data_IF_670131608279
#
_entry.id   IF_670131608279
#
_cell.length_a   1.000
_cell.length_b   1.000
_cell.length_c   1.000
_cell.angle_alpha   90.00
_cell.angle_beta   90.00
_cell.angle_gamma   90.00
#
_symmetry.space_group_name_H-M   'P 1'
#
loop_
_entity.id
_entity.type
_entity.pdbx_description
1 polymer ?
#
# COMPACT_ATOMS: atom_id res chain seq x y z
N UNK A 1 12.12 -22.51 -1.62
CA UNK A 1 10.76 -22.27 -1.87
C UNK A 1 10.40 -21.22 -0.92
N UNK A 2 9.65 -19.97 -1.92
CA UNK A 2 9.39 -18.88 -1.82
C UNK A 2 7.93 -19.12 -0.99
N UNK A 3 7.76 -18.91 0.18
CA UNK A 3 5.96 -19.15 0.58
C UNK A 3 5.06 -17.91 0.43
N UNK A 4 4.05 -18.61 -1.17
CA UNK A 4 3.20 -17.63 -1.17
C UNK A 4 2.66 -17.20 -0.40
N UNK A 5 1.71 -15.87 0.31
CA UNK A 5 0.68 -15.64 1.26
C UNK A 5 -0.65 -15.55 0.49
N UNK A 6 -1.36 -15.11 1.22
CA UNK A 6 -2.96 -14.78 0.78
C UNK A 6 -3.37 -13.21 1.18
N UNK A 7 -4.49 -13.00 0.35
CA UNK A 7 -4.51 -11.57 0.62
C UNK A 7 -5.50 -11.57 2.00
N UNK A 8 -5.89 -12.21 2.01
CA UNK A 8 -6.37 -12.18 3.53
C UNK A 8 -5.92 -12.39 4.91
N UNK A 9 -4.36 -12.75 4.45
CA UNK A 9 -3.62 -12.95 5.89
C UNK A 9 -2.77 -11.56 5.79
N UNK A 10 -3.12 -10.65 5.33
CA UNK A 10 -2.38 -9.25 4.50
C UNK A 10 -3.08 -8.07 6.11
N UNK A 11 -1.66 -7.54 6.62
CA UNK A 11 -2.16 -6.71 7.76
C UNK A 11 -1.05 -5.45 7.63
N UNK A 12 -1.84 -4.12 7.67
CA UNK A 12 -0.47 -3.22 7.96
C UNK A 12 0.53 -3.08 8.10
N UNK A 13 1.05 -4.15 8.64
CA UNK A 13 2.33 -4.28 9.08
C UNK A 13 3.08 -5.82 8.60
N UNK A 14 2.44 -6.24 7.45
CA UNK A 14 3.10 -6.90 6.01
C UNK A 14 3.36 -6.62 5.37
N UNK A 15 5.48 -7.55 5.92
CA UNK A 15 6.17 -6.61 4.53
C UNK A 15 6.73 -8.12 3.60
N UNK A 16 7.76 -8.04 2.72
CA UNK A 16 8.39 -9.10 2.34
C UNK A 16 7.17 -9.91 2.41
N UNK A 17 6.21 -9.27 1.52
CA UNK A 17 5.20 -10.90 1.23
C UNK A 17 5.26 -11.32 -0.64
N UNK A 18 5.19 -12.48 -0.51
CA UNK A 18 5.14 -13.13 -2.10
C UNK A 18 3.88 -13.78 -2.15
N UNK A 19 3.21 -13.01 -3.08
CA UNK A 19 1.76 -13.11 -3.76
C UNK A 19 1.47 -13.43 -4.80
N UNK A 20 0.61 -14.59 -5.51
CA UNK A 20 0.29 -14.53 -7.16
C UNK A 20 -1.33 -13.90 -7.16
N UNK A 21 -1.04 -12.96 -7.74
CA UNK A 21 -2.45 -12.38 -7.30
C UNK A 21 -2.88 -11.92 -9.53
N UNK A 22 -4.54 -12.25 -10.08
CA UNK A 22 -4.91 -11.58 -10.92
C UNK A 22 -5.45 -10.09 -11.10
N UNK A 23 -5.32 -9.22 -11.70
CA UNK A 23 -5.59 -7.83 -12.40
C UNK A 23 -6.95 -8.34 -12.80
N UNK A 24 -7.98 -7.53 -12.18
CA UNK A 24 -9.40 -6.77 -12.19
C UNK A 24 -9.38 -6.05 -12.96
N UNK A 25 -8.81 -4.66 -12.50
CA UNK A 25 -8.87 -3.74 -13.19
C UNK A 25 -7.94 -2.37 -13.04
N UNK A 26 -7.61 -1.92 -13.66
CA UNK A 26 -6.67 -0.78 -13.63
C UNK A 26 -6.98 0.71 -13.85
N UNK A 27 -7.17 1.29 -13.05
CA UNK A 27 -7.46 3.02 -12.66
C UNK A 27 -6.49 3.88 -13.55
N UNK A 28 -7.12 4.94 -14.51
CA UNK A 28 -6.06 6.00 -14.96
C UNK A 28 -5.17 6.38 -14.02
N UNK A 29 -3.55 6.30 -14.80
CA UNK A 29 -2.20 6.93 -14.58
C UNK A 29 -2.51 8.32 -13.72
N UNK A 30 -1.67 8.45 -12.72
CA UNK A 30 -1.71 9.83 -12.25
C UNK A 30 -0.04 10.83 -12.00
N UNK A 31 0.06 11.19 -12.37
CA UNK A 31 0.95 11.98 -12.16
C UNK A 31 1.67 12.66 -10.41
N UNK A 32 2.74 12.01 -10.00
CA UNK A 32 3.04 12.20 -8.79
C UNK A 32 4.26 13.22 -8.73
N UNK A 33 4.49 14.22 -7.65
CA UNK A 33 5.68 14.51 -7.32
C UNK A 33 6.44 13.92 -6.21
N UNK A 34 7.50 13.22 -6.64
CA UNK A 34 8.43 12.76 -5.34
C UNK A 34 8.80 13.54 -4.93
N UNK A 35 9.78 13.48 -3.49
CA UNK A 35 9.90 14.56 -2.57
C UNK A 35 11.40 14.98 -3.13
N UNK A 36 11.88 14.25 -3.94
CA UNK A 36 13.57 14.14 -5.06
C UNK A 36 12.98 15.43 -5.90
N UNK A 37 11.89 15.75 -6.25
CA UNK A 37 11.42 16.66 -7.76
C UNK A 37 11.46 15.81 -8.86
N UNK A 38 11.41 14.89 -8.72
CA UNK A 38 10.92 13.73 -9.75
C UNK A 38 9.66 13.58 -9.97
N UNK A 39 9.38 13.69 -11.29
CA UNK A 39 8.05 12.89 -11.54
C UNK A 39 8.06 11.69 -11.73
N UNK A 40 6.61 11.11 -11.54
CA UNK A 40 6.49 9.63 -11.46
C UNK A 40 5.12 9.06 -12.08
N UNK A 41 4.78 8.70 -12.77
CA UNK A 41 3.09 7.94 -13.25
C UNK A 41 3.05 6.78 -11.92
N UNK A 42 1.31 7.35 -11.58
CA UNK A 42 1.01 6.16 -10.37
C UNK A 42 -0.19 5.69 -11.16
N UNK A 43 -0.28 4.46 -10.91
CA UNK A 43 -1.76 3.73 -11.33
C UNK A 43 -2.21 2.66 -10.26
N UNK A 44 -3.43 2.35 -9.86
CA UNK A 44 -3.98 1.82 -9.01
C UNK A 44 -4.36 0.84 -10.05
N UNK A 45 -4.19 -0.72 -9.82
CA UNK A 45 -4.72 -1.64 -10.17
C UNK A 45 -5.40 -2.47 -8.93
N UNK A 46 -6.79 -2.88 -8.85
CA UNK A 46 -6.95 -3.77 -8.30
C UNK A 46 -6.68 -5.13 -8.73
N UNK A 47 -6.28 -5.89 -7.67
CA UNK A 47 -5.21 -7.34 -8.02
C UNK A 47 -6.80 -8.27 -6.95
N UNK A 48 -7.16 -9.36 -7.45
CA UNK A 48 -7.53 -10.22 -6.50
C UNK A 48 -6.50 -12.05 -6.35
N UNK A 49 -7.16 -12.58 -5.56
CA UNK A 49 -6.75 -14.61 -5.61
C UNK A 49 -7.61 -15.07 -4.67
N UNK A 50 -7.83 -15.92 -4.86
CA UNK A 50 -8.67 -16.71 -4.18
C UNK A 50 -9.74 -16.58 -2.82
N UNK A 51 -8.79 -15.40 -2.00
CA UNK A 51 -8.72 -14.94 -0.63
C UNK A 51 -9.83 -13.89 -0.40
N UNK A 52 -9.25 -13.25 -1.65
CA UNK A 52 -9.80 -11.25 -1.77
C UNK A 52 -9.05 -10.66 -2.53
N UNK A 53 -9.46 -9.20 -2.05
CA UNK A 53 -8.46 -8.31 -3.07
C UNK A 53 -8.20 -7.10 -3.03
N UNK A 54 -7.32 -6.74 -3.20
CA UNK A 54 -6.67 -5.32 -2.66
C UNK A 54 -5.91 -4.72 -4.10
N UNK A 55 -5.87 -2.93 -3.32
CA UNK A 55 -5.62 -2.06 -4.39
C UNK A 55 -3.61 -1.72 -4.53
N UNK A 56 -2.95 -2.60 -5.84
CA UNK A 56 -1.81 -2.70 -6.26
C UNK A 56 -1.26 -1.53 -6.79
N UNK A 57 -0.47 -0.79 -6.23
CA UNK A 57 0.47 0.72 -7.04
C UNK A 57 1.03 0.01 -7.50
N UNK A 58 1.05 0.31 -8.93
CA UNK A 58 1.73 0.47 -10.31
C UNK A 58 2.75 1.82 -10.53
N UNK A 59 3.70 1.81 -10.37
CA UNK A 59 4.76 2.64 -11.09
C UNK A 59 5.13 2.66 -12.28
N UNK A 60 5.69 3.82 -12.74
CA UNK A 60 5.89 4.42 -14.04
C UNK A 60 5.58 3.17 -15.39
N UNK A 61 7.38 2.62 -15.75
CA UNK A 61 7.10 1.82 -16.53
C UNK A 61 6.63 0.49 -16.44
N UNK A 62 5.83 -0.31 -15.45
CA UNK A 62 4.79 -1.19 -14.68
C UNK A 62 3.52 -1.11 -14.75
N UNK A 63 2.94 -0.06 -15.69
CA UNK A 63 1.95 0.35 -15.99
C UNK A 63 1.35 0.15 -17.70
N UNK A 64 2.42 0.23 -18.04
CA UNK A 64 2.46 0.18 -19.58
C UNK A 64 2.84 -1.62 -20.05
N UNK A 65 3.18 -2.17 -18.85
CA UNK A 65 3.53 -3.38 -19.13
C UNK A 65 2.43 -4.80 -18.51
N UNK A 66 1.35 -4.50 -17.64
CA UNK A 66 0.32 -5.01 -16.90
C UNK A 66 -0.90 -4.70 -17.27
N UNK A 67 -1.83 -5.35 -17.71
CA UNK A 67 -3.23 -5.78 -18.36
C UNK A 67 -3.98 -6.10 -17.47
N UNK A 68 -5.24 -5.72 -17.36
CA UNK A 68 -6.73 -5.97 -17.04
C UNK A 68 -6.50 -8.14 -17.71
N UNK A 69 -6.84 -8.53 -16.83
CA UNK A 69 -6.89 -10.11 -16.73
C UNK A 69 -5.15 -11.04 -16.73
N UNK A 70 -4.73 -10.00 -16.80
CA UNK A 70 -3.13 -11.06 -16.20
C UNK A 70 -3.10 -11.21 -15.00
N UNK A 71 -2.32 -12.57 -14.87
CA UNK A 71 -1.67 -13.12 -13.54
C UNK A 71 -0.29 -12.72 -13.51
N UNK A 72 0.04 -11.84 -12.08
CA UNK A 72 1.00 -11.49 -11.55
C UNK A 72 1.63 -12.32 -10.04
N UNK A 73 2.77 -12.85 -10.46
CA UNK A 73 3.99 -12.92 -9.37
C UNK A 73 4.10 -11.74 -8.91
N UNK A 74 4.10 -11.18 -7.43
CA UNK A 74 4.12 -10.19 -6.64
C UNK A 74 5.24 -10.74 -6.08
N UNK A 75 6.22 -10.52 -5.92
CA UNK A 75 8.37 -10.55 -4.94
C UNK A 75 7.89 -9.50 -3.94
N UNK A 76 8.60 -10.24 -3.16
CA UNK A 76 8.96 -8.99 -1.55
C UNK A 76 8.32 -7.60 -1.72
N UNK A 77 6.74 -8.19 -1.77
CA UNK A 77 6.06 -6.85 -1.61
C UNK A 77 5.73 -6.31 -0.16
N UNK A 78 4.86 -5.12 -0.37
CA UNK A 78 4.75 -4.50 1.09
C UNK A 78 3.80 -4.15 1.36
N UNK A 79 2.65 -4.13 2.18
CA UNK A 79 1.74 -3.40 2.63
C UNK A 79 1.79 -1.63 3.02
N UNK A 80 1.38 -0.77 2.59
CA UNK A 80 1.00 0.75 2.99
C UNK A 80 -0.11 0.72 3.58
N UNK A 81 -0.77 2.03 4.69
CA UNK A 81 -1.47 2.57 4.44
C UNK A 81 -1.51 3.98 3.57
N UNK A 82 -2.55 4.06 2.67
CA UNK A 82 -2.87 5.54 2.12
C UNK A 82 -4.14 6.06 2.93
N UNK A 83 -4.39 6.94 3.67
CA UNK A 83 -5.19 7.70 4.01
C UNK A 83 -6.17 6.84 4.31
N UNK A 84 -5.83 5.68 5.58
CA UNK A 84 -6.36 4.52 6.71
C UNK A 84 -6.40 3.19 5.19
N UNK A 85 -6.47 3.13 4.20
CA UNK A 85 -6.67 1.96 3.49
C UNK A 85 -5.49 1.53 3.05
N UNK A 86 -5.41 0.00 2.94
CA UNK A 86 -4.16 -0.63 2.52
C UNK A 86 -4.05 -0.93 1.48
N UNK A 87 -2.58 -0.54 1.15
CA UNK A 87 -2.55 -0.67 -0.62
C UNK A 87 -0.86 -1.75 -0.22
N UNK A 88 -1.28 -2.54 -1.37
CA UNK A 88 -0.04 -2.99 -1.87
C UNK A 88 0.62 -2.75 -3.02
N UNK A 89 2.45 -2.27 -2.55
CA UNK A 89 3.19 -1.65 -3.11
C UNK A 89 4.23 -2.59 -3.50
N UNK A 90 5.55 -2.22 -4.23
CA UNK A 90 7.00 -3.14 -4.37
C UNK A 90 7.49 -1.69 -4.11
N UNK A 91 8.70 -2.49 -3.35
CA UNK A 91 9.80 -1.93 -2.69
C UNK A 91 11.10 -1.91 -3.70
N UNK A 92 11.73 -1.44 -3.14
CA UNK A 92 13.47 -1.09 -4.19
C UNK A 92 13.88 -2.64 -4.08
N UNK A 93 13.60 -3.60 -3.48
CA UNK A 93 13.67 -5.25 -3.91
C UNK A 93 12.76 -6.24 -3.87
N UNK A 94 11.56 -5.11 -4.31
CA UNK A 94 10.07 -5.87 -5.08
C UNK A 94 10.15 -6.35 -6.80
N UNK A 95 9.49 -7.03 -7.19
CA UNK A 95 9.78 -7.01 -8.30
C UNK A 95 7.71 -7.85 -8.75
N UNK A 96 7.42 -7.08 -9.77
CA UNK A 96 6.30 -7.94 -10.41
C UNK A 96 6.52 -8.54 -11.54
N UNK A 97 6.56 -9.37 -11.92
CA UNK A 97 6.51 -10.67 -13.20
C UNK A 97 4.90 -11.02 -13.43
N UNK A 98 4.72 -11.05 -14.53
CA UNK A 98 3.82 -11.66 -15.28
C UNK A 98 3.79 -13.02 -14.86
N UNK A 99 2.89 -14.00 -14.14
CA UNK A 99 3.15 -15.51 -13.85
C UNK A 99 2.22 -16.42 -15.23
N UNK A 100 2.66 -17.11 -15.65
CA UNK A 100 2.28 -18.10 -16.49
C UNK A 100 1.00 -19.13 -15.76
N UNK A 101 0.80 -18.80 -14.27
CA UNK A 101 0.17 -19.89 -13.24
C UNK A 101 -1.00 -19.33 -13.85
N UNK A 102 -2.07 -19.90 -13.67
CA UNK A 102 -3.39 -19.42 -13.81
C UNK A 102 -4.24 -19.45 -12.47
N UNK A 103 -4.42 -18.08 -11.54
CA UNK A 103 -5.19 -18.44 -10.66
C UNK A 103 -6.88 -18.04 -10.91
N UNK A 104 -7.44 -19.68 -11.27
CA UNK A 104 -8.59 -19.45 -12.28
C UNK A 104 -9.58 -18.66 -10.90
N UNK A 105 -10.16 -19.29 -9.91
CA UNK A 105 -11.16 -18.50 -8.93
C UNK A 105 -10.43 -17.35 -8.03
N UNK A 106 -10.59 -16.63 -8.33
CA UNK A 106 -11.04 -14.61 -7.79
C UNK A 106 -11.75 -14.55 -6.36
N UNK A 107 -11.38 -14.00 -5.72
CA UNK A 107 -12.94 -13.11 -4.64
C UNK A 107 -12.37 -11.79 -4.68
N UNK A 108 -13.06 -11.62 -5.04
CA UNK A 108 -13.86 -9.73 -5.55
C UNK A 108 -14.46 -8.88 -4.12
N UNK A 109 -14.90 -9.87 -3.84
CA UNK A 109 -15.70 -9.53 -2.40
C UNK A 109 -14.96 -8.75 -1.40
N UNK A 110 -13.67 -9.64 -1.14
CA UNK A 110 -13.10 -9.51 -0.22
C UNK A 110 -12.16 -8.49 -0.14
N UNK A 111 -12.69 -7.32 -0.21
CA UNK A 111 -11.68 -5.98 -0.17
C UNK A 111 -11.13 -5.93 0.60
N UNK A 112 -9.90 -6.26 0.88
CA UNK A 112 -8.63 -5.97 2.07
C UNK A 112 -8.59 -4.22 2.00
N UNK A 113 -8.51 -3.52 0.95
CA UNK A 113 -8.20 -1.80 1.19
C UNK A 113 -9.63 -1.21 1.52
N UNK A 114 -10.83 -1.67 1.55
CA UNK A 114 -11.71 -0.71 2.01
C UNK A 114 -11.65 -0.79 4.03
N UNK A 115 -11.05 -1.79 4.31
CA UNK A 115 -10.42 -1.38 5.80
C UNK A 115 -9.86 -0.36 6.35
N UNK A 116 -10.63 0.65 6.71
CA UNK A 116 -10.20 1.77 7.51
C UNK A 116 -9.56 1.73 8.72
N UNK A 117 -8.27 1.38 8.99
CA UNK A 117 -7.28 1.86 9.89
C UNK A 117 -6.65 3.26 10.60
N UNK A 118 -7.51 3.00 11.79
CA UNK A 118 -7.30 4.44 12.54
C UNK A 118 -6.14 5.08 12.49
N UNK A 119 -5.54 5.95 12.15
CA UNK A 119 -4.49 6.86 12.29
C UNK A 119 -4.16 7.59 13.16
N UNK A 120 -4.69 7.38 13.95
CA UNK A 120 -4.38 8.13 15.68
C UNK A 120 -3.01 7.82 15.93
N UNK A 121 -1.97 8.67 15.01
CA UNK A 121 -0.83 8.76 15.91
C UNK A 121 -1.17 9.48 17.43
N UNK A 122 -0.94 8.94 18.72
CA UNK A 122 -1.08 9.09 19.80
C UNK A 122 -0.55 10.44 20.30
N UNK A 123 -1.14 11.01 20.59
CA UNK A 123 -0.50 12.75 20.47
C UNK A 123 0.10 12.82 21.50
N UNK A 124 1.35 12.72 21.39
CA UNK A 124 2.79 13.81 22.24
C UNK A 124 2.53 14.10 23.17
N UNK A 125 2.08 13.60 24.39
CA UNK A 125 1.75 14.40 25.70
C UNK A 125 3.04 14.43 25.96
N UNK A 126 3.26 15.64 26.21
CA UNK A 126 4.85 15.86 26.87
C UNK A 126 4.56 16.05 28.15
N UNK A 127 5.50 15.05 29.05
CA UNK A 127 4.98 14.39 30.24
C UNK A 127 5.17 15.96 31.54
N UNK A 128 6.04 16.84 30.51
CA UNK A 128 6.44 17.87 31.61
C UNK A 128 5.68 19.15 31.18
N UNK A 129 4.72 19.65 32.01
CA UNK A 129 4.37 21.29 32.05
C UNK A 129 5.50 22.05 32.32
N UNK A 130 6.09 22.82 31.34
CA UNK A 130 7.02 24.23 31.95
C UNK A 130 6.05 25.02 32.75
N UNK A 131 5.75 24.47 33.79
CA UNK A 131 5.07 25.82 34.81
C UNK A 131 5.96 26.79 35.41
N UNK A 132 6.88 27.84 33.94
CA UNK A 132 7.26 28.61 33.89
C UNK A 132 7.24 29.72 33.42
N UNK A 133 5.90 30.55 33.84
CA UNK A 133 5.26 31.48 33.40
C UNK A 133 4.32 32.44 34.31
N UNK A 134 4.98 32.93 35.97
CA UNK A 134 4.68 33.89 36.21
C UNK A 134 6.20 34.86 36.43
N UNK A 135 5.93 35.83 35.40
CA UNK A 135 5.17 37.06 34.92
C UNK A 135 5.62 38.43 36.10
N UNK A 136 6.23 39.04 35.20
CA UNK A 136 7.26 40.31 35.15
C UNK A 136 6.54 41.31 35.45
N UNK A 137 6.07 41.73 36.64
CA UNK A 137 5.51 42.49 36.93
C UNK A 137 6.14 43.77 37.79
N UNK A 138 6.51 44.68 36.60
CA UNK A 138 6.51 46.20 37.12
C UNK A 138 5.34 46.73 37.55
N UNK A 139 5.92 47.63 38.83
CA UNK A 139 6.06 48.28 39.10
C UNK A 139 6.29 49.29 40.83
N UNK A 140 6.57 50.72 40.17
CA UNK A 140 7.47 51.37 41.09
C UNK A 140 8.97 51.06 42.66
#
# INVERSE_FOLDING_TARGET
MSETRKIEELNPGSRSVDLLVKVLEINPPREVSTKDGGRHMVAEALVADSTGCVLLSLWDSDIDKIKVDQNLSIKNGYISLFRGSMRLNTGKYGSIEIAADDIGAVNSENNISNRSYDQHIPKFRPLYHDDNRRGRGRRR
#
